data_IF_313009893004
#
_entry.id   IF_313009893004
#
_cell.length_a   1.000
_cell.length_b   1.000
_cell.length_c   1.000
_cell.angle_alpha   90.00
_cell.angle_beta   90.00
_cell.angle_gamma   90.00
#
_symmetry.space_group_name_H-M   'P 1'
#
loop_
_entity.id
_entity.type
_entity.pdbx_description
1 polymer ?
#
# COMPACT_ATOMS: atom_id res chain seq x y z
N UNK A 1 -1.69 1.18 20.90
CA UNK A 1 -3.20 0.89 20.08
C UNK A 1 -2.43 1.17 18.99
N UNK A 2 -2.38 -0.03 17.88
CA UNK A 2 -1.78 -0.42 16.42
C UNK A 2 -3.04 0.53 15.94
N UNK A 3 -2.93 1.36 15.29
CA UNK A 3 -3.47 2.13 14.12
C UNK A 3 -3.01 1.52 12.66
N UNK A 4 -3.88 0.85 12.23
CA UNK A 4 -2.99 0.65 11.03
C UNK A 4 -3.42 1.47 9.55
N UNK A 5 -2.55 2.49 9.04
CA UNK A 5 -2.24 3.37 8.11
C UNK A 5 -1.55 2.11 6.71
N UNK A 6 -2.61 2.41 5.62
CA UNK A 6 -2.33 1.47 4.55
C UNK A 6 -2.31 2.30 3.67
N UNK A 7 -0.93 2.89 2.62
CA UNK A 7 -0.85 3.22 1.92
C UNK A 7 -0.48 3.07 0.72
N UNK A 8 -1.07 2.93 -0.57
CA UNK A 8 -0.93 2.09 -1.36
C UNK A 8 -1.17 3.12 -3.15
N UNK A 9 0.01 2.80 -3.64
CA UNK A 9 0.19 3.96 -4.84
C UNK A 9 0.03 2.78 -6.16
N UNK A 10 -1.32 3.21 -7.42
CA UNK A 10 -1.24 2.65 -7.84
C UNK A 10 -1.35 2.62 -9.57
N UNK A 11 -0.27 1.95 -10.69
CA UNK A 11 -0.72 1.76 -11.81
C UNK A 11 -1.67 2.34 -12.07
N UNK A 12 -2.99 1.74 -11.98
CA UNK A 12 -4.00 1.84 -12.43
C UNK A 12 -5.10 2.96 -11.87
N UNK A 13 -5.56 3.48 -12.83
CA UNK A 13 -6.26 5.26 -12.44
C UNK A 13 -8.27 4.05 -11.91
N UNK A 14 -7.77 4.34 -10.42
CA UNK A 14 -8.99 4.07 -9.81
C UNK A 14 -9.90 5.05 -9.28
N UNK A 15 -10.97 4.99 -9.12
CA UNK A 15 -11.76 6.16 -8.98
C UNK A 15 -12.12 6.02 -7.19
N UNK A 16 -12.88 7.03 -6.88
CA UNK A 16 -13.03 7.06 -5.45
C UNK A 16 -13.62 5.89 -4.70
N UNK A 17 -14.91 5.66 -5.65
CA UNK A 17 -15.95 4.81 -5.20
C UNK A 17 -15.30 3.18 -5.04
N UNK A 18 -14.63 3.74 -5.99
CA UNK A 18 -14.15 1.63 -6.55
C UNK A 18 -12.59 2.13 -5.34
N UNK A 19 -12.03 2.62 -5.15
CA UNK A 19 -10.85 2.51 -3.84
C UNK A 19 -11.55 2.32 -2.47
N UNK A 20 -12.66 2.59 -2.11
CA UNK A 20 -13.58 2.75 -1.36
C UNK A 20 -14.07 0.99 -0.98
N UNK A 21 -14.52 1.17 -2.08
CA UNK A 21 -15.26 -0.60 -2.16
C UNK A 21 -13.75 -1.31 -1.63
N UNK A 22 -12.82 -1.50 -2.30
CA UNK A 22 -11.65 -2.39 -2.25
C UNK A 22 -11.05 -2.46 -0.67
N UNK A 23 -11.21 -0.99 -0.35
CA UNK A 23 -10.34 -1.07 1.53
C UNK A 23 -11.51 -1.68 1.96
N UNK A 24 -12.91 -1.09 1.88
CA UNK A 24 -13.88 -1.94 2.54
C UNK A 24 -13.93 -3.62 2.28
N UNK A 25 -13.75 -3.77 1.41
CA UNK A 25 -13.20 -5.15 1.02
C UNK A 25 -12.44 -5.91 2.05
N UNK A 26 -11.25 -5.39 2.14
CA UNK A 26 -9.78 -5.90 2.19
C UNK A 26 -10.00 -6.17 4.21
N UNK A 27 -10.67 -4.53 4.34
CA UNK A 27 -10.66 -4.66 6.19
C UNK A 27 -11.90 -5.18 6.48
N UNK A 28 -12.76 -5.04 5.73
CA UNK A 28 -14.08 -5.89 6.60
C UNK A 28 -14.78 -5.11 7.56
N UNK A 29 -14.57 -3.61 7.31
CA UNK A 29 -14.91 -2.25 7.89
C UNK A 29 -15.62 -1.07 6.89
N UNK A 30 -16.77 -0.76 7.41
CA UNK A 30 -17.15 0.59 6.90
C UNK A 30 -15.83 1.22 6.32
N UNK A 31 -15.91 2.16 5.14
CA UNK A 31 -14.83 2.72 5.25
C UNK A 31 -15.79 4.47 4.64
N UNK A 32 -15.26 5.15 5.14
CA UNK A 32 -15.66 6.73 5.01
C UNK A 32 -14.56 7.48 5.01
N UNK A 33 -15.42 8.70 3.93
CA UNK A 33 -14.24 9.80 3.32
C UNK A 33 -14.51 10.63 4.38
N UNK A 34 -13.38 12.01 4.78
CA UNK A 34 -13.08 12.94 5.73
C UNK A 34 -14.69 13.30 5.92
N UNK A 35 -14.81 14.16 4.51
CA UNK A 35 -16.32 14.76 4.61
C UNK A 35 -18.03 13.86 5.25
N UNK A 36 -18.15 12.55 5.34
CA UNK A 36 -18.97 11.64 5.66
C UNK A 36 -18.89 11.79 7.37
N UNK A 37 -17.78 12.15 8.40
CA UNK A 37 -17.57 12.14 9.53
C UNK A 37 -18.39 12.70 10.02
N UNK A 38 -19.61 12.06 10.54
CA UNK A 38 -20.48 12.99 12.20
C UNK A 38 -19.80 13.73 12.32
N UNK A 39 -19.98 15.07 12.84
CA UNK A 39 -19.73 16.17 13.75
C UNK A 39 -19.41 15.59 15.43
N UNK A 40 -18.53 15.73 15.74
CA UNK A 40 -18.07 15.59 17.33
C UNK A 40 -17.67 13.73 17.25
N UNK A 41 -16.87 13.54 18.49
CA UNK A 41 -16.05 12.70 18.40
C UNK A 41 -16.62 10.94 17.64
N UNK A 42 -16.34 10.07 17.70
CA UNK A 42 -17.11 8.82 16.94
C UNK A 42 -17.36 8.33 18.03
N UNK A 43 -19.06 7.48 18.58
CA UNK A 43 -19.66 6.79 19.07
C UNK A 43 -18.68 5.85 19.18
N UNK A 44 -17.95 5.42 21.19
CA UNK A 44 -17.94 4.86 21.52
C UNK A 44 -18.16 3.34 20.83
N UNK A 45 -16.92 2.72 20.61
CA UNK A 45 -17.23 0.97 19.41
C UNK A 45 -17.32 1.36 18.42
N UNK A 46 -17.36 2.40 17.56
CA UNK A 46 -18.38 2.28 16.08
C UNK A 46 -16.74 2.10 16.01
N UNK A 47 -16.72 0.87 14.70
CA UNK A 47 -15.57 0.59 13.38
C UNK A 47 -16.04 1.12 12.32
N UNK A 48 -14.58 2.19 11.70
CA UNK A 48 -14.53 1.93 10.50
C UNK A 48 -13.44 2.82 10.17
N UNK A 49 -12.91 2.95 8.78
CA UNK A 49 -11.82 3.17 7.92
C UNK A 49 -11.71 4.63 7.56
N UNK A 50 -10.75 5.31 7.34
CA UNK A 50 -11.06 6.44 6.41
C UNK A 50 -10.52 6.43 5.42
N UNK A 51 -10.89 7.08 4.40
CA UNK A 51 -9.94 7.04 2.95
C UNK A 51 -9.61 8.40 2.53
N UNK A 52 -8.56 8.39 1.88
CA UNK A 52 -7.95 9.24 1.03
C UNK A 52 -7.24 8.78 -0.28
N UNK A 53 -8.08 9.44 -1.14
CA UNK A 53 -7.56 9.75 -2.53
C UNK A 53 -7.13 10.60 -3.42
N UNK A 54 -5.57 10.55 -3.81
CA UNK A 54 -5.02 11.59 -4.21
C UNK A 54 -4.64 11.03 -5.45
N UNK A 55 -4.76 11.97 -6.45
CA UNK A 55 -4.37 12.23 -7.76
C UNK A 55 -2.58 12.45 -8.20
N UNK A 56 -1.80 11.72 -8.62
CA UNK A 56 -0.43 12.08 -8.41
C UNK A 56 0.29 12.31 -9.85
N UNK A 57 1.27 12.20 -10.29
CA UNK A 57 1.84 12.66 -11.35
C UNK A 57 2.70 11.22 -11.43
N UNK A 58 3.45 11.16 -12.67
CA UNK A 58 4.25 9.76 -12.99
C UNK A 58 3.26 8.15 -13.60
N UNK A 59 4.05 7.06 -12.85
CA UNK A 59 3.67 6.01 -13.42
C UNK A 59 2.56 5.15 -12.78
N UNK A 60 2.59 5.58 -11.34
CA UNK A 60 1.41 5.56 -10.42
C UNK A 60 0.41 6.61 -9.95
N UNK A 61 -0.22 6.93 -10.86
CA UNK A 61 -0.91 8.19 -11.03
C UNK A 61 -2.22 8.37 -9.66
N UNK A 62 -1.94 7.53 -8.64
CA UNK A 62 -2.98 7.32 -8.12
C UNK A 62 -2.48 6.51 -6.69
N UNK A 63 -2.50 7.96 -5.58
CA UNK A 63 -2.19 7.23 -3.89
C UNK A 63 -3.58 7.12 -3.07
N UNK A 64 -3.57 5.71 -2.41
CA UNK A 64 -5.09 5.51 -1.63
C UNK A 64 -4.24 5.37 -0.37
N UNK A 65 -4.55 6.12 0.52
CA UNK A 65 -4.19 5.74 2.12
C UNK A 65 -5.96 5.96 2.74
N UNK A 66 -5.86 4.76 3.23
CA UNK A 66 -6.61 4.13 4.14
C UNK A 66 -5.99 3.87 5.55
N UNK A 67 -6.79 4.30 6.64
CA UNK A 67 -6.26 4.22 7.93
C UNK A 67 -7.81 3.79 8.95
N UNK A 68 -7.14 3.23 10.10
CA UNK A 68 -8.03 2.65 10.87
C UNK A 68 -7.74 2.28 11.64
N UNK A 69 -7.84 2.77 13.34
CA UNK A 69 -7.60 2.13 14.66
C UNK A 69 -7.80 0.86 15.08
N UNK A 70 -8.10 -0.15 13.82
CA UNK A 70 -8.11 -1.37 14.47
C UNK A 70 -7.14 -1.96 13.66
N UNK A 71 -6.80 -3.34 14.40
CA UNK A 71 -5.73 -4.02 14.14
C UNK A 71 -6.11 -4.82 12.59
N UNK A 72 -5.29 -4.53 11.33
CA UNK A 72 -5.94 -5.10 10.03
C UNK A 72 -4.38 -6.17 9.41
N UNK A 73 -4.44 -6.62 8.18
CA UNK A 73 -3.73 -6.97 7.79
C UNK A 73 -2.34 -6.41 7.55
N UNK A 74 -1.00 -6.88 7.66
CA UNK A 74 -0.03 -6.40 7.38
C UNK A 74 -0.25 -5.41 5.89
N UNK A 75 0.83 -4.36 5.59
CA UNK A 75 0.69 -3.57 4.58
C UNK A 75 0.88 -3.88 3.38
N UNK A 76 1.79 -4.79 3.32
CA UNK A 76 2.57 -5.65 2.59
C UNK A 76 1.11 -6.82 1.92
N UNK A 77 0.26 -6.81 2.27
CA UNK A 77 -0.63 -7.93 2.39
C UNK A 77 -2.22 -7.44 1.72
N UNK A 78 -2.22 -5.80 2.30
CA UNK A 78 -3.16 -5.05 1.85
C UNK A 78 -3.02 -4.41 0.50
N UNK A 79 -2.12 -4.02 0.54
CA UNK A 79 -1.20 -3.96 -1.45
C UNK A 79 -1.61 -5.12 -2.25
N UNK A 80 -0.96 -6.02 -1.49
CA UNK A 80 -1.14 -7.25 -2.67
C UNK A 80 -2.54 -7.64 -3.01
N UNK A 81 -3.30 -7.43 -1.77
CA UNK A 81 -4.64 -7.40 -1.90
C UNK A 81 -5.65 -6.44 -2.86
N UNK A 82 -4.58 -5.50 -2.79
CA UNK A 82 -5.45 -4.75 -3.46
C UNK A 82 -5.09 -4.48 -4.98
N UNK A 83 -3.93 -4.68 -5.05
CA UNK A 83 -3.11 -4.96 -6.31
C UNK A 83 -3.80 -5.96 -7.47
N UNK A 84 -3.92 -7.23 -6.80
CA UNK A 84 -5.18 -8.11 -7.26
C UNK A 84 -6.46 -7.66 -7.64
N UNK A 85 -6.78 -6.93 -6.93
CA UNK A 85 -8.77 -5.84 -6.98
C UNK A 85 -8.79 -5.42 -8.16
N UNK A 86 -7.44 -4.31 -8.20
CA UNK A 86 -7.27 -3.65 -9.48
C UNK A 86 -6.82 -3.87 -10.68
N UNK A 87 -6.27 -5.18 -10.64
CA UNK A 87 -5.21 -5.89 -11.68
C UNK A 87 -4.59 -4.83 -12.38
N UNK A 88 -3.57 -3.73 -11.18
CA UNK A 88 -2.49 -3.37 -11.69
C UNK A 88 -1.23 -3.60 -10.50
N UNK A 89 -0.07 -2.85 -10.90
CA UNK A 89 1.17 -2.90 -9.85
C UNK A 89 0.85 -2.17 -9.16
N UNK A 90 1.09 -2.28 -7.72
CA UNK A 90 0.56 -1.74 -6.23
C UNK A 90 2.50 -1.15 -5.91
N UNK A 91 2.44 -0.30 -5.57
CA UNK A 91 3.66 0.01 -4.53
C UNK A 91 3.32 0.22 -3.02
N UNK A 92 3.89 -0.09 -1.78
CA UNK A 92 3.41 0.47 -0.34
C UNK A 92 5.21 0.82 0.12
N UNK A 93 5.14 1.47 1.03
CA UNK A 93 6.08 1.98 1.97
C UNK A 93 6.53 0.50 2.73
N UNK A 94 8.13 0.22 2.82
CA UNK A 94 8.51 -0.82 3.72
C UNK A 94 9.09 -0.26 4.84
N UNK A 95 10.12 -0.85 5.97
CA UNK A 95 9.80 -0.85 7.00
C UNK A 95 11.23 0.11 7.23
N UNK A 96 11.99 0.14 6.35
CA UNK A 96 13.47 0.71 6.73
C UNK A 96 13.39 2.39 6.52
N UNK A 97 12.03 3.25 6.12
CA UNK A 97 11.95 4.46 5.76
C UNK A 97 12.66 4.58 4.62
N UNK A 98 13.53 4.24 3.75
CA UNK A 98 14.15 4.22 2.94
C UNK A 98 13.26 5.04 1.83
N UNK A 99 13.88 6.90 1.10
CA UNK A 99 13.15 7.36 0.51
C UNK A 99 12.48 6.54 -0.77
N UNK A 100 13.66 5.69 -1.72
CA UNK A 100 13.92 4.84 -3.23
C UNK A 100 13.05 3.85 -2.66
N UNK A 101 13.02 3.16 -1.88
CA UNK A 101 12.83 1.77 -1.59
C UNK A 101 11.08 1.57 -1.01
N UNK A 102 10.91 0.35 -1.66
CA UNK A 102 9.26 0.12 -1.51
C UNK A 102 8.78 -1.29 -1.90
N UNK A 103 7.66 -1.75 -1.52
CA UNK A 103 7.20 -3.23 -1.40
C UNK A 103 6.78 -3.00 -3.07
N UNK A 104 6.76 -3.59 -4.28
CA UNK A 104 5.79 -3.82 -5.33
C UNK A 104 4.64 -5.20 -5.19
N UNK A 105 3.44 -4.94 -5.11
CA UNK A 105 2.78 -5.50 -5.17
C UNK A 105 2.25 -5.87 -6.62
N UNK A 106 2.39 -7.21 -6.85
CA UNK A 106 2.02 -6.98 -8.58
C UNK A 106 0.49 -8.39 -8.51
N UNK A 107 0.08 -8.07 -9.60
CA UNK A 107 -1.38 -8.26 -9.85
C UNK A 107 -2.03 -10.00 -9.17
N UNK A 108 -0.96 -10.92 -9.38
CA UNK A 108 -0.68 -12.00 -9.10
C UNK A 108 -0.73 -12.53 -8.06
N UNK A 109 -1.03 -11.26 -7.15
CA UNK A 109 -0.09 -11.74 -5.07
C UNK A 109 0.87 -11.66 -5.06
N UNK A 110 2.19 -11.27 -6.04
CA UNK A 110 3.83 -11.44 -5.42
C UNK A 110 3.78 -10.07 -4.97
N UNK A 111 5.00 -10.33 -3.86
CA UNK A 111 5.35 -8.74 -3.69
C UNK A 111 6.63 -9.07 -3.30
N UNK A 112 7.60 -8.10 -3.97
CA UNK A 112 8.81 -8.16 -3.91
C UNK A 112 9.51 -6.29 -3.08
N UNK A 113 10.85 -6.37 -2.89
CA UNK A 113 11.14 -4.98 -2.72
C UNK A 113 11.89 -4.69 -4.01
N UNK A 114 11.66 -3.56 -4.27
CA UNK A 114 12.07 -2.23 -5.37
C UNK A 114 12.58 -1.08 -4.93
N UNK A 115 13.42 -0.87 -5.67
CA UNK A 115 14.02 0.95 -6.20
C UNK A 115 13.14 1.27 -7.23
N UNK A 116 12.55 2.98 -6.61
CA UNK A 116 12.01 3.12 -7.55
C UNK A 116 12.62 4.97 -8.00
N UNK A 117 12.35 5.21 -9.10
CA UNK A 117 13.02 6.51 -9.68
C UNK A 117 12.03 7.57 -9.43
N UNK A 118 12.14 9.08 -8.25
CA UNK A 118 11.48 9.51 -7.95
C UNK A 118 11.27 10.44 -8.13
N UNK A 119 10.74 12.03 -8.78
CA UNK A 119 10.78 12.85 -8.93
C UNK A 119 10.13 13.94 -8.51
N UNK A 120 10.62 14.88 -7.44
CA UNK A 120 9.73 16.11 -7.46
C UNK A 120 9.76 16.78 -8.22
N UNK A 121 8.35 17.22 -8.62
CA UNK A 121 7.41 18.20 -9.59
C UNK A 121 6.75 19.11 -8.57
N UNK A 122 6.36 19.75 -9.60
CA UNK A 122 5.54 21.38 -8.86
C UNK A 122 3.87 20.67 -8.55
N UNK A 123 3.65 19.85 -9.30
CA UNK A 123 2.54 19.02 -8.95
C UNK A 123 2.12 17.44 -7.72
N UNK A 124 4.08 17.41 -7.31
CA UNK A 124 3.78 16.26 -6.40
C UNK A 124 4.92 15.73 -6.80
N UNK A 125 5.23 14.44 -5.94
CA UNK A 125 6.07 13.68 -6.08
C UNK A 125 6.06 12.69 -7.37
N UNK A 126 6.30 12.41 -8.31
CA UNK A 126 6.74 11.50 -9.63
C UNK A 126 7.64 10.24 -9.19
N UNK A 127 6.04 8.81 -9.38
CA UNK A 127 6.99 7.98 -9.12
C UNK A 127 7.20 6.99 -10.96
N UNK A 128 8.02 7.09 -10.81
CA UNK A 128 8.40 6.43 -12.26
C UNK A 128 9.01 4.92 -12.25
N UNK A 129 9.99 4.68 -13.30
CA UNK A 129 10.52 3.08 -13.51
C UNK A 129 10.55 2.37 -12.27
N UNK A 130 10.54 1.15 -11.87
CA UNK A 130 11.76 0.49 -10.75
C UNK A 130 12.20 -0.73 -11.38
N UNK A 131 13.05 -0.31 -10.31
CA UNK A 131 14.22 -2.15 -10.08
C UNK A 131 14.31 -2.99 -8.97
N UNK A 132 14.15 -4.22 -9.65
CA UNK A 132 14.00 -5.93 -8.25
C UNK A 132 15.67 -5.12 -7.24
N UNK A 133 14.83 -5.19 -6.22
CA UNK A 133 16.10 -4.94 -4.92
C UNK A 133 17.09 -5.94 -5.26
N UNK A 134 18.21 -6.10 -5.87
CA UNK A 134 18.95 -7.33 -5.93
C UNK A 134 20.60 -7.83 -5.19
N UNK A 135 20.88 -8.53 -4.50
CA UNK A 135 22.31 -7.82 -3.60
C UNK A 135 23.13 -7.60 -4.94
N UNK A 136 23.37 -7.56 -6.63
CA UNK A 136 23.93 -7.27 -7.09
C UNK A 136 23.53 -5.49 -7.74
N UNK A 137 22.58 -4.95 -7.55
CA UNK A 137 22.21 -3.66 -7.66
C UNK A 137 23.40 -2.75 -6.89
N UNK A 138 23.77 -1.93 -7.69
CA UNK A 138 24.79 -0.79 -7.50
C UNK A 138 24.27 0.37 -6.18
N UNK A 139 22.99 0.25 -6.31
CA UNK A 139 22.16 0.80 -5.06
C UNK A 139 21.74 0.09 -3.73
N UNK A 140 21.74 -1.33 -4.06
CA UNK A 140 21.66 -1.72 -2.96
C UNK A 140 23.09 -2.25 -1.82
N UNK A 141 24.26 -2.36 -2.70
CA UNK A 141 25.14 -2.79 -2.30
C UNK A 141 26.19 -1.97 -1.29
N UNK A 142 26.17 -0.52 -1.69
CA UNK A 142 26.46 0.09 -0.40
C UNK A 142 25.77 0.51 0.84
N UNK A 143 24.15 0.25 0.39
CA UNK A 143 23.14 1.18 1.52
C UNK A 143 23.03 0.01 2.57
N UNK A 144 23.31 0.18 4.18
CA UNK A 144 22.67 -0.45 5.03
C UNK A 144 21.72 -1.01 4.98
N UNK A 145 20.56 0.12 4.30
CA UNK A 145 19.17 -0.16 4.81
C UNK A 145 18.87 -1.59 4.24
N UNK A 146 19.08 -2.21 2.70
CA UNK A 146 19.00 -2.99 1.93
C UNK A 146 19.02 -4.88 3.50
N UNK A 147 20.08 -4.52 3.99
CA UNK A 147 20.10 -5.70 4.64
C UNK A 147 19.49 -5.72 5.95
N UNK A 148 19.05 -4.08 6.47
CA UNK A 148 18.37 -4.53 8.02
C UNK A 148 16.99 -4.56 8.20
N UNK A 149 16.65 -4.73 6.43
CA UNK A 149 14.75 -4.57 5.86
C UNK A 149 14.54 -6.36 6.28
N UNK A 150 13.20 -6.14 7.12
CA UNK A 150 12.42 -7.56 7.18
C UNK A 150 12.41 -8.22 6.24
N UNK A 151 12.32 -7.31 4.91
CA UNK A 151 12.28 -7.82 3.34
C UNK A 151 13.72 -7.38 2.55
N UNK A 152 14.26 -8.49 2.74
CA UNK A 152 15.58 -9.02 2.07
C UNK A 152 15.49 -8.66 0.67
N UNK A 153 16.83 -8.05 0.02
CA UNK A 153 17.12 -8.23 -1.41
C UNK A 153 16.82 -9.37 -2.01
N UNK A 154 16.19 -10.06 -3.35
CA UNK A 154 15.27 -10.84 -3.86
C UNK A 154 14.07 -11.29 -3.11
N UNK A 155 14.00 -11.06 -1.59
CA UNK A 155 13.27 -11.87 -1.16
C UNK A 155 11.60 -11.69 -1.51
N UNK A 156 10.67 -12.76 -1.92
CA UNK A 156 9.29 -12.36 -2.59
C UNK A 156 8.40 -13.44 -1.64
N UNK A 157 7.45 -12.26 -1.28
CA UNK A 157 6.18 -13.15 -0.24
C UNK A 157 5.33 -13.12 -1.27
N UNK A 158 4.29 -13.68 -0.72
CA UNK A 158 3.18 -14.33 -1.57
C UNK A 158 1.93 -14.44 -0.83
N UNK A 159 0.77 -13.18 -1.62
CA UNK A 159 -0.61 -13.23 -0.56
C UNK A 159 -1.01 -14.67 -1.06
N UNK A 160 -1.15 -15.41 0.09
CA UNK A 160 -1.81 -17.05 0.61
C UNK A 160 -3.52 -16.78 -0.52
N UNK A 161 -3.47 -17.76 -1.14
CA UNK A 161 -4.74 -17.66 -1.31
C UNK A 161 -5.68 -17.67 -0.09
N UNK A 162 -6.36 -16.38 -0.14
CA UNK A 162 -7.29 -16.55 1.11
C UNK A 162 -7.65 -17.26 1.57
N UNK A 163 -8.08 -18.16 2.74
CA UNK A 163 -8.82 -19.02 3.26
C UNK A 163 -10.13 -18.07 3.83
N UNK A 164 -11.25 -18.42 2.62
CA UNK A 164 -12.32 -18.14 2.66
C UNK A 164 -13.20 -19.05 3.99
N UNK A 165 -12.66 -18.92 5.26
CA UNK A 165 -12.89 -19.73 6.40
C UNK A 165 -12.80 -19.63 7.58
N UNK A 166 -13.27 -18.82 8.50
CA UNK A 166 -13.61 -18.52 9.58
C UNK A 166 -14.84 -17.88 9.96
N UNK A 167 -16.19 -18.09 9.47
CA UNK A 167 -17.21 -17.77 10.29
C UNK A 167 -17.42 -18.68 11.37
N UNK A 168 -17.34 -18.63 12.73
CA UNK A 168 -18.20 -19.96 13.51
C UNK A 168 -19.19 -18.58 14.27
#
# INVERSE_FOLDING_TARGET
MADGIYTVLTRARVPLEEARRICAGILGLPVLLLGELPPGPPEPGRRFALLEVERMPGEFPVRVDCSTEQEGPEEWAFAARFAREVRADCLTVEDTAHPFRYLLAEPGGRVRPVHVDIEDTPDGESFGAYRPCTAADPWCAPEPFCRTSRFPAESVLLLGRDDRGRRA
#
